data_IF_798118120733
#
_entry.id   IF_798118120733
#
_cell.length_a   1.000
_cell.length_b   1.000
_cell.length_c   1.000
_cell.angle_alpha   90.00
_cell.angle_beta   90.00
_cell.angle_gamma   90.00
#
_symmetry.space_group_name_H-M   'P 1'
#
loop_
_entity.id
_entity.type
_entity.pdbx_description
1 polymer ?
#
# COMPACT_ATOMS: atom_id res chain seq x y z
N UNK A 1 -16.90 17.55 9.64
CA UNK A 1 -15.71 16.59 9.49
C UNK A 1 -14.79 15.76 10.55
N UNK A 2 -15.54 14.76 10.97
CA UNK A 2 -15.20 14.58 12.30
C UNK A 2 -13.91 14.01 12.32
N UNK A 3 -12.85 14.50 13.58
CA UNK A 3 -12.00 14.26 13.99
C UNK A 3 -11.04 13.09 13.70
N UNK A 4 -11.87 11.49 13.61
CA UNK A 4 -11.62 10.06 13.20
C UNK A 4 -11.35 10.34 11.80
N UNK A 5 -12.09 11.03 11.05
CA UNK A 5 -11.80 10.67 9.56
C UNK A 5 -10.83 11.05 9.22
N UNK A 6 -10.00 12.28 9.91
CA UNK A 6 -8.95 13.30 9.30
C UNK A 6 -7.48 12.08 10.02
N UNK A 7 -7.85 11.22 10.96
CA UNK A 7 -6.42 10.21 11.66
C UNK A 7 -6.28 9.16 10.09
N UNK A 8 -7.35 8.55 10.46
CA UNK A 8 -7.61 7.23 8.89
C UNK A 8 -6.83 8.01 7.63
N UNK A 9 -6.78 8.90 7.62
CA UNK A 9 -6.33 9.64 6.12
C UNK A 9 -5.22 9.83 5.98
N UNK A 10 -4.37 9.65 7.51
CA UNK A 10 -2.80 9.89 7.23
C UNK A 10 -2.37 8.49 7.63
N UNK A 11 -3.37 7.63 8.21
CA UNK A 11 -2.72 6.22 8.94
C UNK A 11 -2.67 4.93 8.08
N UNK A 12 -3.12 5.24 6.55
CA UNK A 12 -2.66 4.33 5.44
C UNK A 12 -1.05 4.65 5.00
N UNK A 13 -0.74 6.43 4.82
CA UNK A 13 0.32 5.94 3.92
C UNK A 13 1.76 6.46 5.24
N UNK A 14 1.14 6.66 6.33
CA UNK A 14 1.79 6.27 7.55
C UNK A 14 2.41 4.60 7.73
N UNK A 15 1.24 4.28 7.52
CA UNK A 15 1.60 2.28 7.63
C UNK A 15 2.31 1.87 6.79
N UNK A 16 2.45 2.72 5.24
CA UNK A 16 2.89 2.32 4.13
C UNK A 16 4.24 2.51 4.01
N UNK A 17 4.81 3.57 4.84
CA UNK A 17 6.40 3.99 4.74
C UNK A 17 6.70 3.20 5.79
N UNK A 18 6.27 2.73 7.38
CA UNK A 18 6.39 1.77 8.00
C UNK A 18 6.65 0.17 7.90
N UNK A 19 6.03 0.01 6.76
CA UNK A 19 6.10 -1.44 6.29
C UNK A 19 7.04 -1.62 5.57
N UNK A 20 7.57 -0.67 4.48
CA UNK A 20 8.47 -0.76 3.48
C UNK A 20 10.20 -0.69 4.09
N UNK A 21 9.93 0.76 5.02
CA UNK A 21 11.26 1.05 6.06
C UNK A 21 11.35 -0.22 7.11
N UNK A 22 10.46 -0.60 7.29
CA UNK A 22 11.19 -2.19 8.53
C UNK A 22 11.34 -3.68 7.47
N UNK A 23 10.57 -3.38 6.24
CA UNK A 23 10.72 -4.32 5.24
C UNK A 23 11.78 -4.67 4.54
N UNK A 24 12.70 -3.28 4.75
CA UNK A 24 13.79 -3.05 4.05
C UNK A 24 14.79 -3.57 4.85
N UNK A 25 14.83 -2.83 6.13
CA UNK A 25 15.67 -3.53 7.61
C UNK A 25 15.76 -5.13 7.59
N UNK A 26 14.80 -5.65 7.29
CA UNK A 26 14.67 -7.26 8.00
C UNK A 26 15.48 -7.71 6.17
N UNK A 27 15.27 -7.16 5.38
CA UNK A 27 15.91 -8.13 4.33
C UNK A 27 17.57 -7.68 4.59
N UNK A 28 18.20 -6.26 5.39
CA UNK A 28 19.66 -6.69 5.40
C UNK A 28 19.68 -7.15 6.86
N UNK A 29 18.96 -7.54 7.55
CA UNK A 29 19.05 -8.22 8.94
C UNK A 29 18.94 -10.27 8.55
N UNK A 30 18.35 -10.04 7.62
CA UNK A 30 18.35 -11.54 6.82
C UNK A 30 19.89 -12.05 6.09
N UNK A 31 20.29 -10.94 5.65
CA UNK A 31 21.59 -10.87 4.70
C UNK A 31 22.70 -11.27 5.73
N UNK A 32 23.08 -10.20 7.22
CA UNK A 32 23.79 -10.61 8.14
C UNK A 32 23.72 -11.46 8.85
N UNK A 33 22.62 -12.63 9.05
CA UNK A 33 22.61 -13.16 9.79
C UNK A 33 22.63 -14.95 8.80
N UNK A 34 22.99 -14.31 7.02
CA UNK A 34 23.03 -15.66 6.43
C UNK A 34 21.78 -16.53 6.29
N UNK A 35 20.99 -16.08 6.42
CA UNK A 35 19.44 -16.64 6.74
C UNK A 35 19.11 -16.25 5.09
N UNK A 36 20.00 -15.04 4.55
CA UNK A 36 19.04 -14.85 2.50
C UNK A 36 20.78 -15.85 1.71
N UNK A 37 20.15 -16.34 1.18
CA UNK A 37 21.02 -17.41 -0.05
C UNK A 37 21.45 -16.12 -0.68
N UNK A 38 22.53 -15.45 -0.62
CA UNK A 38 22.91 -14.55 -1.87
C UNK A 38 23.25 -15.15 -3.09
N UNK A 39 23.71 -16.80 -3.15
CA UNK A 39 24.05 -17.62 -4.04
C UNK A 39 22.90 -17.55 -5.67
N UNK A 40 21.56 -17.30 -4.72
CA UNK A 40 20.57 -17.26 -5.92
C UNK A 40 19.99 -16.34 -6.59
N UNK A 41 19.75 -14.93 -5.54
CA UNK A 41 19.55 -13.73 -6.33
C UNK A 41 20.23 -12.63 -5.24
N UNK A 42 20.57 -11.60 -6.24
CA UNK A 42 21.30 -10.03 -5.64
C UNK A 42 20.23 -9.63 -4.41
N UNK A 43 20.52 -9.37 -3.35
CA UNK A 43 19.83 -8.75 -2.29
C UNK A 43 19.28 -7.04 -2.43
N UNK A 44 19.97 -6.51 -3.40
CA UNK A 44 19.66 -5.47 -4.29
C UNK A 44 18.07 -5.07 -5.06
N UNK A 45 18.05 -6.52 -5.52
CA UNK A 45 16.48 -6.59 -6.29
C UNK A 45 15.84 -6.53 -5.00
N UNK A 46 15.04 -7.64 -4.12
CA UNK A 46 14.08 -7.60 -3.23
C UNK A 46 13.85 -6.03 -2.63
N UNK A 47 15.33 -5.34 -2.08
CA UNK A 47 15.20 -4.08 -1.89
C UNK A 47 14.68 -3.32 -3.03
N UNK A 48 15.17 -3.47 -4.20
CA UNK A 48 14.70 -2.69 -5.32
C UNK A 48 13.07 -2.42 -5.09
N UNK A 49 12.14 -3.59 -5.59
CA UNK A 49 11.41 -4.39 -5.66
C UNK A 49 10.30 -3.43 -5.09
N UNK A 50 10.64 -3.68 -3.49
CA UNK A 50 9.89 -2.96 -2.27
C UNK A 50 9.97 -1.75 -2.49
N UNK A 51 11.14 -1.28 -2.68
CA UNK A 51 11.12 0.90 -2.75
C UNK A 51 10.10 1.19 -3.93
N UNK A 52 9.84 0.12 -5.09
CA UNK A 52 9.06 0.53 -6.08
C UNK A 52 7.93 0.41 -5.89
N UNK A 53 7.53 -0.59 -5.67
CA UNK A 53 6.16 -1.19 -5.13
C UNK A 53 5.56 0.07 -4.13
N UNK A 54 6.54 0.62 -3.24
CA UNK A 54 5.85 2.22 -2.15
C UNK A 54 5.60 2.83 -2.97
N UNK A 55 6.57 3.50 -3.57
CA UNK A 55 6.58 4.39 -4.35
C UNK A 55 4.82 4.41 -5.19
N UNK A 56 4.63 3.29 -5.88
CA UNK A 56 3.62 2.92 -7.01
C UNK A 56 2.81 3.10 -5.90
N UNK A 57 2.60 2.87 -4.82
CA UNK A 57 1.57 2.79 -3.85
C UNK A 57 1.24 3.98 -3.29
N UNK A 58 2.42 4.67 -2.90
CA UNK A 58 2.30 6.04 -2.58
C UNK A 58 1.46 6.99 -3.66
N UNK A 59 1.81 6.84 -5.08
CA UNK A 59 1.39 7.51 -5.98
C UNK A 59 0.16 7.11 -6.47
N UNK A 60 -0.20 6.08 -6.79
CA UNK A 60 -1.61 5.81 -6.72
C UNK A 60 -2.46 6.20 -5.48
N UNK A 61 -2.09 6.00 -4.10
CA UNK A 61 -3.14 7.06 -3.07
C UNK A 61 -3.01 8.45 -3.49
N UNK A 62 -2.16 9.09 -3.49
CA UNK A 62 -1.83 10.40 -4.00
C UNK A 62 -3.30 10.65 -4.92
N UNK A 63 -3.02 10.20 -6.58
CA UNK A 63 -3.93 9.70 -7.55
C UNK A 63 -5.49 9.61 -6.68
N UNK A 64 -5.64 8.76 -6.22
CA UNK A 64 -6.68 8.51 -5.96
C UNK A 64 -7.60 9.67 -5.25
N UNK A 65 -6.74 10.28 -4.08
CA UNK A 65 -7.27 11.77 -3.07
C UNK A 65 -7.45 12.81 -4.42
N UNK A 66 -6.72 12.91 -5.57
CA UNK A 66 -6.74 14.10 -6.40
C UNK A 66 -8.26 13.81 -7.07
N UNK A 67 -8.57 12.64 -7.51
CA UNK A 67 -9.65 12.10 -8.50
C UNK A 67 -10.90 12.47 -7.29
N UNK A 68 -10.94 11.43 -6.61
CA UNK A 68 -12.03 11.77 -5.68
C UNK A 68 -12.14 13.34 -5.01
N UNK A 69 -11.49 14.10 -4.97
CA UNK A 69 -11.22 15.91 -4.68
C UNK A 69 -12.02 16.53 -5.84
N UNK A 70 -11.60 16.32 -7.10
CA UNK A 70 -12.14 16.65 -8.14
C UNK A 70 -13.44 16.69 -8.82
N UNK A 71 -14.43 15.08 -8.02
CA UNK A 71 -15.20 14.36 -8.71
C UNK A 71 -16.45 15.03 -7.68
N UNK A 72 -16.60 16.11 -7.19
CA UNK A 72 -17.18 17.43 -6.35
C UNK A 72 -18.82 17.40 -7.52
N UNK A 73 -18.74 17.27 -8.56
CA UNK A 73 -20.29 17.58 -9.09
C UNK A 73 -21.08 16.21 -9.45
N UNK A 74 -22.21 16.05 -10.02
CA UNK A 74 -22.83 14.63 -10.02
C UNK A 74 -22.87 14.82 -11.79
N UNK A 75 -21.91 14.92 -12.47
CA UNK A 75 -21.76 15.44 -14.07
C UNK A 75 -20.94 13.93 -14.46
N UNK A 76 -21.42 13.70 -15.43
CA UNK A 76 -20.69 12.29 -16.33
C UNK A 76 -19.04 12.91 -16.14
N UNK A 77 -18.55 13.37 -16.19
CA UNK A 77 -17.45 13.85 -15.60
C UNK A 77 -16.56 13.66 -14.39
N UNK A 78 -17.80 13.40 -13.41
CA UNK A 78 -17.60 13.65 -11.79
C UNK A 78 -17.72 12.18 -11.56
N UNK A 79 -18.60 11.15 -12.60
CA UNK A 79 -18.93 9.71 -12.12
C UNK A 79 -17.45 8.96 -12.89
N UNK A 80 -16.96 9.58 -13.97
CA UNK A 80 -15.53 8.77 -14.41
C UNK A 80 -14.32 9.04 -13.60
N UNK A 81 -14.52 10.36 -13.21
CA UNK A 81 -13.36 10.49 -11.95
C UNK A 81 -13.59 9.30 -10.70
N UNK A 82 -14.60 8.89 -10.10
CA UNK A 82 -14.68 8.04 -8.95
C UNK A 82 -14.83 6.78 -9.27
N UNK A 83 -15.38 6.65 -10.79
CA UNK A 83 -14.89 4.76 -11.16
C UNK A 83 -13.27 5.18 -11.67
N UNK A 84 -12.49 5.90 -11.77
CA UNK A 84 -10.59 5.35 -12.05
C UNK A 84 -10.38 5.50 -10.66
N UNK A 85 -10.58 6.78 -10.11
CA UNK A 85 -10.36 6.56 -8.56
C UNK A 85 -10.87 5.07 -7.64
N UNK A 86 -11.51 4.34 -8.04
CA UNK A 86 -12.17 2.70 -7.46
C UNK A 86 -11.35 1.78 -8.09
N UNK A 87 -10.98 1.74 -9.55
CA UNK A 87 -10.14 1.17 -10.29
C UNK A 87 -8.61 1.34 -9.52
N UNK A 88 -8.22 2.18 -9.16
CA UNK A 88 -6.77 2.54 -8.60
C UNK A 88 -6.82 2.03 -7.47
N UNK A 89 -7.79 1.92 -6.51
CA UNK A 89 -8.04 1.32 -5.36
C UNK A 89 -8.33 0.14 -5.22
N UNK A 90 -8.69 -0.45 -6.93
CA UNK A 90 -8.35 -2.25 -6.53
C UNK A 90 -7.15 -2.82 -6.86
N UNK A 91 -6.64 -1.98 -7.77
CA UNK A 91 -5.30 -1.84 -8.01
C UNK A 91 -4.27 -2.03 -6.93
N UNK A 92 -4.27 -1.19 -6.18
CA UNK A 92 -3.66 -1.03 -5.03
C UNK A 92 -3.52 -1.99 -4.00
N UNK A 93 -4.96 -2.73 -3.82
CA UNK A 93 -5.13 -3.80 -3.04
C UNK A 93 -4.76 -4.72 -3.97
N UNK A 94 -4.81 -5.09 -5.00
CA UNK A 94 -4.09 -6.50 -5.80
C UNK A 94 -3.07 -6.60 -5.40
N UNK A 95 -2.19 -5.44 -5.49
CA UNK A 95 -0.65 -5.02 -5.58
C UNK A 95 -0.29 -5.89 -3.83
N UNK A 96 -0.74 -5.11 -3.00
CA UNK A 96 -1.00 -5.27 -1.64
C UNK A 96 -0.84 -6.89 -1.06
N UNK A 97 -1.82 -7.45 -1.85
CA UNK A 97 -2.25 -8.95 -1.48
C UNK A 97 -1.43 -9.75 -2.27
N UNK A 98 -1.05 -9.48 -3.78
CA UNK A 98 0.35 -10.02 -4.22
C UNK A 98 1.39 -9.77 -3.55
N UNK A 99 1.94 -9.28 -2.79
CA UNK A 99 2.95 -8.64 -1.92
C UNK A 99 2.66 -9.35 -0.24
N UNK A 100 1.72 -9.51 0.31
CA UNK A 100 1.51 -10.61 1.01
C UNK A 100 1.68 -11.99 0.67
N UNK A 101 1.42 -12.35 -0.39
CA UNK A 101 1.49 -14.00 -1.19
C UNK A 101 3.42 -14.01 -1.35
N UNK A 102 3.97 -13.14 -2.09
CA UNK A 102 4.97 -12.99 -2.18
C UNK A 102 5.91 -13.47 -1.08
N UNK A 103 5.77 -12.23 0.11
CA UNK A 103 6.66 -12.29 1.34
C UNK A 103 6.36 -13.72 2.28
N UNK A 104 4.84 -14.47 1.77
CA UNK A 104 5.21 -15.58 2.80
C UNK A 104 6.05 -16.79 3.20
N UNK A 105 7.19 -16.48 2.96
CA UNK A 105 8.13 -17.41 2.47
C UNK A 105 8.35 -17.52 4.29
N UNK A 106 9.17 -18.72 4.70
CA UNK A 106 9.57 -18.87 6.06
C UNK A 106 10.43 -17.94 6.71
N UNK A 107 11.14 -16.93 5.61
CA UNK A 107 12.41 -16.22 6.30
C UNK A 107 11.86 -15.06 6.18
N UNK A 108 10.58 -14.46 5.72
CA UNK A 108 10.04 -13.13 5.21
C UNK A 108 8.97 -13.05 6.36
N UNK A 109 8.11 -13.65 6.88
CA UNK A 109 6.83 -13.65 7.27
C UNK A 109 6.50 -12.57 8.15
N UNK A 110 7.53 -11.97 8.62
CA UNK A 110 7.34 -10.63 9.21
C UNK A 110 7.08 -9.45 7.74
N UNK A 111 7.55 -9.46 7.29
CA UNK A 111 6.92 -8.54 5.66
C UNK A 111 5.84 -8.97 5.55
N UNK A 112 5.21 -10.05 5.61
CA UNK A 112 4.25 -10.69 5.07
C UNK A 112 2.81 -9.57 5.49
N UNK A 113 3.30 -9.98 7.44
CA UNK A 113 2.32 -9.25 8.34
C UNK A 113 2.25 -8.25 8.19
N UNK A 114 3.61 -7.49 7.84
CA UNK A 114 3.29 -6.04 7.49
C UNK A 114 2.55 -5.57 6.29
N UNK A 115 2.42 -6.37 5.61
CA UNK A 115 1.86 -6.25 4.32
C UNK A 115 0.61 -6.37 4.43
N UNK A 116 0.16 -7.47 5.61
CA UNK A 116 -1.40 -7.28 5.84
C UNK A 116 -1.66 -6.51 6.25
N UNK A 117 -1.15 -5.97 7.34
CA UNK A 117 -1.59 -4.94 8.25
C UNK A 117 -2.04 -3.68 7.52
N UNK A 118 -0.94 -3.28 6.29
CA UNK A 118 -1.13 -2.05 5.28
C UNK A 118 -2.44 -2.22 4.49
N UNK A 119 -2.66 -3.59 4.18
CA UNK A 119 -3.36 -4.04 3.31
C UNK A 119 -5.08 -3.68 4.08
N UNK A 120 -5.09 -3.91 5.72
CA UNK A 120 -6.08 -3.76 6.70
C UNK A 120 -6.56 -2.46 6.37
N UNK A 121 -5.56 -1.64 6.88
CA UNK A 121 -5.45 -0.08 7.13
C UNK A 121 -5.95 0.59 5.87
N UNK A 122 -5.60 0.35 4.49
CA UNK A 122 -5.96 0.44 2.95
C UNK A 122 -7.59 0.05 3.11
N UNK A 123 -7.83 -0.96 3.42
CA UNK A 123 -9.55 -1.21 3.39
C UNK A 123 -10.30 -0.33 4.27
N UNK A 124 -9.87 0.01 5.30
CA UNK A 124 -10.43 0.86 6.30
C UNK A 124 -10.68 1.94 6.20
N UNK A 125 -9.56 2.46 4.97
CA UNK A 125 -9.51 3.96 4.34
C UNK A 125 -10.35 3.77 3.36
N UNK A 126 -10.62 3.10 3.03
CA UNK A 126 -11.23 2.51 1.66
C UNK A 126 -13.01 2.81 2.38
N UNK A 127 -13.59 1.77 3.26
CA UNK A 127 -14.85 2.01 3.29
C UNK A 127 -15.14 3.21 4.09
N UNK A 128 -14.25 4.06 4.56
CA UNK A 128 -14.54 5.49 5.29
C UNK A 128 -15.13 6.48 3.97
N UNK A 129 -14.25 5.89 2.64
CA UNK A 129 -13.95 7.21 1.65
C UNK A 129 -15.25 6.83 0.82
N UNK A 130 -15.74 5.51 0.64
CA UNK A 130 -16.67 5.34 0.00
C UNK A 130 -18.14 5.59 1.26
N UNK A 131 -18.16 5.94 2.64
CA UNK A 131 -18.97 6.31 3.57
C UNK A 131 -19.41 7.42 3.33
N UNK A 132 -18.03 8.29 2.85
CA UNK A 132 -17.85 9.97 2.91
C UNK A 132 -18.61 10.02 1.14
N UNK A 133 -18.78 9.19 0.11
CA UNK A 133 -19.07 9.30 -1.03
C UNK A 133 -20.05 9.67 -1.95
N UNK A 134 -21.21 9.07 -0.63
CA UNK A 134 -22.67 8.63 -0.56
C UNK A 134 -23.34 10.38 -0.62
#
# INVERSE_FOLDING_TARGET
MDRTCRLLRYLYPIVLVLTSGTGVLVLIENLKSETYDISQDSISLPIGVTLIIFLTLALMHLLQILLLGWAHTNSLRGLLLKISAYLIATLSLLILVDRIVYWSMPHHTVIAILYGVTAVTFVAFQMQTFAQSK
#
